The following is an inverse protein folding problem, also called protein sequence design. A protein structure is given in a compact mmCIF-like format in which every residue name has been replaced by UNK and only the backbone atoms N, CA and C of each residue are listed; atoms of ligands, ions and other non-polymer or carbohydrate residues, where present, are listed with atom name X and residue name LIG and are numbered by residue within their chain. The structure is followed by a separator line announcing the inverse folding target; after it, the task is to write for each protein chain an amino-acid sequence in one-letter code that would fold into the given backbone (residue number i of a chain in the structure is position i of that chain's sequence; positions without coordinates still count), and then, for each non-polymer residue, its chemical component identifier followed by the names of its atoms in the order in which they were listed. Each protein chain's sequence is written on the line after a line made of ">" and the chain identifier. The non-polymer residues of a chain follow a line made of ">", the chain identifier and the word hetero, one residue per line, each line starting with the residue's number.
data_IF_109182394952
#
_entry.id   IF_109182394952
#
_cell.length_a   1.000
_cell.length_b   1.000
_cell.length_c   1.000
_cell.angle_alpha   90.00
_cell.angle_beta   90.00
_cell.angle_gamma   90.00
#
_symmetry.space_group_name_H-M   'P 1'
#
loop_
_entity.id
_entity.type
_entity.pdbx_description
1 polymer ?
#
# COMPACT_ATOMS: atom_id res chain seq x y z
N UNK A 1 -6.26 -85.89 -42.27
CA UNK A 1 -5.35 -85.21 -40.65
C UNK A 1 -3.88 -84.50 -42.12
N UNK A 2 -4.89 -82.78 -42.25
CA UNK A 2 -4.20 -81.88 -42.84
C UNK A 2 -4.82 -80.53 -42.80
N UNK A 3 -5.76 -79.93 -41.58
CA UNK A 3 -5.89 -78.73 -41.87
C UNK A 3 -6.22 -77.89 -40.63
N UNK A 4 -5.44 -77.54 -39.59
CA UNK A 4 -5.04 -76.97 -38.75
C UNK A 4 -4.14 -75.59 -38.65
N UNK A 5 -3.18 -75.62 -39.87
CA UNK A 5 -1.52 -74.64 -39.68
C UNK A 5 -1.70 -73.76 -39.88
N UNK A 6 -2.94 -73.68 -41.19
CA UNK A 6 -3.50 -72.15 -41.74
C UNK A 6 -4.25 -71.18 -41.38
N UNK A 7 -4.95 -71.19 -39.72
CA UNK A 7 -5.45 -70.38 -39.55
C UNK A 7 -4.60 -70.03 -38.40
N UNK A 8 -3.47 -69.72 -37.92
CA UNK A 8 -2.68 -69.13 -36.68
C UNK A 8 -1.46 -68.56 -37.35
N UNK A 9 -1.46 -68.42 -38.51
CA UNK A 9 -0.61 -67.16 -38.83
C UNK A 9 -1.14 -65.78 -39.37
N UNK A 10 -2.49 -66.03 -40.12
CA UNK A 10 -2.97 -64.85 -40.44
C UNK A 10 -3.67 -63.99 -39.08
N UNK A 11 -4.11 -64.74 -37.81
CA UNK A 11 -3.87 -63.88 -36.68
C UNK A 11 -2.62 -62.85 -36.23
N UNK A 12 -1.65 -63.38 -36.03
CA UNK A 12 0.14 -62.84 -35.60
C UNK A 12 -0.18 -61.55 -36.60
N UNK A 13 -0.79 -61.04 -38.05
CA UNK A 13 -0.31 -60.30 -39.28
C UNK A 13 -1.66 -59.14 -38.78
N UNK A 14 -2.54 -59.91 -38.63
CA UNK A 14 -3.56 -58.34 -38.20
C UNK A 14 -3.46 -58.10 -36.88
N UNK A 15 -2.84 -58.61 -35.92
CA UNK A 15 -2.48 -58.24 -34.26
C UNK A 15 -1.32 -57.08 -34.71
N UNK A 16 -0.05 -57.28 -35.32
CA UNK A 16 0.97 -56.55 -35.57
C UNK A 16 0.61 -55.32 -36.70
N UNK A 17 -0.50 -55.51 -37.20
CA UNK A 17 -1.13 -54.39 -38.55
C UNK A 17 -1.95 -53.48 -37.23
N UNK A 18 -2.37 -54.00 -36.60
CA UNK A 18 -3.42 -52.86 -35.68
C UNK A 18 -2.49 -52.48 -34.40
N UNK A 19 -1.39 -53.14 -33.88
CA UNK A 19 -0.79 -52.29 -33.08
C UNK A 19 -0.03 -51.10 -33.22
N UNK A 20 0.38 -51.44 -35.37
CA UNK A 20 1.26 -50.76 -35.51
C UNK A 20 0.74 -49.75 -35.95
N UNK A 21 -0.67 -49.32 -36.10
CA UNK A 21 -1.74 -48.57 -36.54
C UNK A 21 -2.32 -47.74 -35.21
N UNK A 22 -2.01 -48.48 -33.89
CA UNK A 22 -2.17 -47.33 -32.77
C UNK A 22 -0.90 -46.81 -32.22
N UNK A 23 0.35 -46.83 -32.53
CA UNK A 23 1.39 -46.22 -32.52
C UNK A 23 1.69 -44.75 -33.14
N UNK A 24 0.83 -44.79 -34.06
CA UNK A 24 0.67 -43.78 -35.28
C UNK A 24 -0.02 -42.53 -34.49
N UNK A 25 -1.08 -42.74 -33.27
CA UNK A 25 -1.64 -41.28 -32.85
C UNK A 25 -1.40 -40.76 -31.25
N UNK A 26 0.32 -41.38 -30.92
CA UNK A 26 0.52 -40.89 -29.84
C UNK A 26 1.67 -40.18 -30.40
N UNK A 27 1.65 -39.10 -31.35
CA UNK A 27 2.14 -38.14 -31.86
C UNK A 27 1.27 -36.86 -31.30
N UNK A 28 0.30 -36.90 -30.39
CA UNK A 28 -0.41 -35.61 -29.75
C UNK A 28 0.79 -34.32 -29.21
N UNK A 29 0.65 -33.23 -30.41
CA UNK A 29 0.82 -32.23 -30.17
C UNK A 29 1.48 -31.80 -28.41
N UNK A 30 2.82 -31.93 -27.69
CA UNK A 30 3.53 -31.08 -27.32
C UNK A 30 3.57 -29.79 -27.21
N UNK A 31 2.29 -29.00 -27.47
CA UNK A 31 2.42 -27.41 -28.23
C UNK A 31 2.34 -26.88 -27.12
N UNK A 32 4.15 -27.05 -26.14
CA UNK A 32 3.95 -25.58 -24.78
C UNK A 32 3.73 -24.39 -25.95
N UNK A 33 2.75 -24.01 -25.45
CA UNK A 33 1.76 -22.57 -25.22
C UNK A 33 2.86 -22.19 -24.29
N UNK A 34 3.88 -21.76 -24.18
CA UNK A 34 4.77 -20.50 -23.50
C UNK A 34 3.99 -19.55 -23.59
N UNK A 35 2.89 -19.30 -23.32
CA UNK A 35 2.59 -18.22 -23.31
C UNK A 35 3.63 -16.84 -23.05
N UNK A 36 4.12 -16.06 -24.05
CA UNK A 36 5.05 -14.75 -23.65
C UNK A 36 4.16 -14.04 -22.72
N UNK A 37 4.46 -14.61 -21.52
CA UNK A 37 3.75 -14.24 -20.36
C UNK A 37 5.05 -12.55 -20.02
N UNK A 38 5.56 -11.71 -20.89
CA UNK A 38 6.10 -10.37 -20.36
C UNK A 38 5.27 -10.07 -19.00
N UNK A 39 5.47 -9.61 -17.68
CA UNK A 39 5.06 -9.12 -16.94
C UNK A 39 5.20 -8.07 -17.25
N UNK A 40 4.15 -6.93 -16.68
CA UNK A 40 3.93 -5.77 -17.22
C UNK A 40 5.00 -4.91 -16.13
N UNK A 41 5.43 -3.65 -17.26
CA UNK A 41 6.64 -3.15 -17.27
C UNK A 41 6.60 -2.63 -15.22
N UNK A 42 7.38 -2.72 -14.72
CA UNK A 42 7.42 -2.09 -13.02
C UNK A 42 6.73 -0.73 -13.38
N UNK A 43 6.01 0.07 -12.34
CA UNK A 43 5.33 1.36 -12.48
C UNK A 43 6.48 2.06 -11.77
N UNK A 44 6.78 3.12 -12.98
CA UNK A 44 7.48 4.07 -12.74
C UNK A 44 7.85 4.79 -10.83
N UNK A 45 8.91 4.75 -10.43
CA UNK A 45 9.01 5.72 -9.47
C UNK A 45 8.39 7.36 -9.56
N UNK A 46 7.69 7.40 -8.50
CA UNK A 46 6.90 8.93 -8.08
C UNK A 46 7.77 9.76 -7.39
N UNK A 47 8.25 11.10 -7.56
CA UNK A 47 8.74 12.00 -6.71
C UNK A 47 8.25 12.27 -5.70
N UNK A 48 8.01 11.51 -4.69
CA UNK A 48 7.70 11.03 -3.47
C UNK A 48 7.75 12.86 -2.68
N UNK A 49 8.51 13.11 -2.77
CA UNK A 49 8.85 14.61 -1.84
C UNK A 49 7.87 15.55 -2.71
N UNK A 50 7.85 16.13 -3.97
CA UNK A 50 6.99 16.43 -4.89
C UNK A 50 5.49 16.66 -4.49
N UNK A 51 5.35 14.95 -4.31
CA UNK A 51 4.24 14.76 -4.41
C UNK A 51 3.80 15.14 -2.94
N UNK A 52 4.53 14.89 -1.60
CA UNK A 52 4.31 15.14 -0.36
C UNK A 52 3.89 16.92 -0.23
N UNK A 53 4.95 17.52 -1.03
CA UNK A 53 4.92 19.11 -0.92
C UNK A 53 3.67 19.56 -1.50
N UNK A 54 2.91 19.05 -2.34
CA UNK A 54 1.72 19.78 -3.05
C UNK A 54 0.50 19.14 -2.35
N UNK A 55 0.45 17.66 -1.08
CA UNK A 55 -0.55 17.51 -0.62
C UNK A 55 -0.64 18.65 0.85
N UNK A 56 0.78 18.84 1.02
CA UNK A 56 0.74 19.85 2.19
C UNK A 56 0.16 21.51 1.95
N UNK A 57 0.90 21.69 0.61
CA UNK A 57 0.25 22.90 0.01
C UNK A 57 -1.18 22.66 0.17
N UNK A 58 -2.18 22.08 -0.42
CA UNK A 58 -3.59 21.42 -0.36
C UNK A 58 -4.10 21.49 1.47
N UNK A 59 -3.55 21.06 1.82
CA UNK A 59 -4.04 21.33 3.38
C UNK A 59 -4.23 22.37 3.68
N UNK A 60 -2.78 23.27 3.56
CA UNK A 60 -2.63 24.54 4.35
C UNK A 60 -3.44 25.32 3.43
N UNK A 61 -4.54 25.53 2.21
CA UNK A 61 -4.83 26.00 1.34
C UNK A 61 -6.50 25.70 1.93
N UNK A 62 -6.62 24.68 2.64
CA UNK A 62 -8.06 24.08 3.01
C UNK A 62 -8.07 24.23 4.78
N UNK A 63 -7.43 24.71 5.15
CA UNK A 63 -7.07 25.32 6.53
C UNK A 63 -7.42 26.73 6.73
N UNK A 64 -6.42 27.57 5.85
CA UNK A 64 -6.73 29.03 5.80
C UNK A 64 -5.94 29.32 7.06
N UNK A 65 -7.04 30.04 7.92
CA UNK A 65 -6.72 30.96 8.88
C UNK A 65 -7.43 29.82 10.01
N UNK A 66 -7.59 28.97 10.43
CA UNK A 66 -8.25 28.22 11.10
C UNK A 66 -7.42 27.88 12.36
N UNK A 67 -6.17 27.50 11.60
CA UNK A 67 -5.00 27.56 13.03
C UNK A 67 -3.94 28.71 12.99
N UNK A 68 -3.61 29.35 14.18
CA UNK A 68 -2.41 30.17 13.86
C UNK A 68 -0.72 29.42 13.51
N UNK A 69 -0.82 30.23 13.24
CA UNK A 69 0.82 29.86 12.79
C UNK A 69 2.08 29.89 13.29
N UNK A 70 1.57 30.78 14.87
CA UNK A 70 2.87 31.27 16.08
C UNK A 70 2.23 30.00 16.35
N UNK A 71 1.52 29.21 16.65
CA UNK A 71 1.62 28.06 17.86
C UNK A 71 1.87 26.74 16.64
N UNK A 72 2.60 25.57 17.62
CA UNK A 72 3.35 24.08 17.13
C UNK A 72 1.89 23.65 15.81
N UNK A 73 2.35 23.27 14.92
CA UNK A 73 1.73 21.66 14.16
C UNK A 73 2.37 20.52 14.56
N UNK A 74 1.99 19.83 15.33
CA UNK A 74 2.72 18.33 15.21
C UNK A 74 2.31 17.32 13.93
N UNK A 75 3.11 16.14 14.10
CA UNK A 75 2.58 15.09 12.79
C UNK A 75 2.83 13.95 13.64
N UNK A 76 2.20 13.03 13.42
CA UNK A 76 2.28 11.88 13.82
C UNK A 76 2.59 10.94 12.49
N UNK A 77 3.29 9.82 12.81
CA UNK A 77 3.41 8.93 12.18
C UNK A 77 2.00 8.35 10.80
N UNK A 78 2.16 8.38 9.37
CA UNK A 78 0.57 7.56 9.33
C UNK A 78 0.63 6.14 9.24
N UNK A 79 -0.29 5.09 9.43
CA UNK A 79 -0.37 3.63 9.99
C UNK A 79 -1.33 3.25 8.67
N UNK A 80 -0.97 2.19 8.76
CA UNK A 80 -1.24 0.95 8.05
C UNK A 80 -3.26 0.83 8.27
N UNK A 81 -3.94 1.44 7.73
CA UNK A 81 -5.27 1.30 8.12
C UNK A 81 -6.09 -0.05 8.38
N UNK A 82 -5.61 -1.04 7.63
CA UNK A 82 -5.66 -2.06 8.82
C UNK A 82 -5.21 -3.18 9.88
N UNK A 83 -3.93 -2.66 10.45
CA UNK A 83 -3.56 -2.04 11.78
C UNK A 83 -2.67 -1.17 11.94
N UNK A 84 -3.58 -0.27 12.83
CA UNK A 84 -3.37 1.45 13.20
C UNK A 84 -2.24 1.47 14.22
N UNK A 85 -1.63 0.52 14.64
CA UNK A 85 -0.77 0.10 15.48
C UNK A 85 0.73 0.12 14.77
N UNK A 86 0.68 0.05 13.41
CA UNK A 86 1.93 -0.41 12.63
C UNK A 86 1.99 0.47 12.00
N UNK A 87 3.23 1.12 11.67
CA UNK A 87 3.54 2.02 10.50
C UNK A 87 4.87 1.41 9.98
N UNK A 88 5.43 1.94 8.83
CA UNK A 88 6.58 1.69 7.92
C UNK A 88 7.48 2.64 7.83
N UNK A 89 8.74 2.60 7.04
CA UNK A 89 9.46 4.08 6.77
C UNK A 89 8.44 4.61 6.27
N UNK A 90 7.87 4.68 5.39
CA UNK A 90 6.88 5.28 4.40
C UNK A 90 6.15 6.31 5.33
N UNK A 91 5.10 5.22 6.21
CA UNK A 91 4.30 6.16 7.53
C UNK A 91 5.29 6.69 8.07
N UNK A 92 6.12 7.06 8.14
CA UNK A 92 7.34 7.99 9.24
C UNK A 92 7.98 8.78 8.05
N UNK A 93 8.31 8.85 6.58
CA UNK A 93 9.27 10.15 6.19
C UNK A 93 8.03 10.68 5.57
N UNK A 94 6.78 10.24 5.14
CA UNK A 94 5.38 11.34 4.51
C UNK A 94 5.41 12.48 5.35
N UNK A 95 5.26 12.39 6.77
CA UNK A 95 4.59 13.19 7.49
C UNK A 95 5.99 14.41 7.92
N UNK A 96 7.31 13.50 7.69
CA UNK A 96 8.43 14.52 8.20
C UNK A 96 8.59 15.65 7.03
N UNK A 97 7.98 15.32 5.37
CA UNK A 97 8.24 16.01 4.53
C UNK A 97 6.86 16.95 4.29
N UNK A 98 6.15 16.65 4.73
CA UNK A 98 4.62 17.67 5.26
C UNK A 98 5.33 18.99 5.95
N UNK A 99 5.51 18.07 7.25
CA UNK A 99 6.29 19.29 8.54
C UNK A 99 7.11 20.37 7.53
N UNK A 100 8.05 19.47 7.32
CA UNK A 100 8.95 20.73 5.92
C UNK A 100 8.13 21.26 5.05
N UNK A 101 7.53 21.09 4.20
CA UNK A 101 6.79 22.11 3.42
C UNK A 101 5.41 23.23 3.76
N UNK A 102 5.25 22.96 5.69
CA UNK A 102 4.77 23.61 6.37
C UNK A 102 5.99 24.86 6.75
N UNK A 103 6.77 24.22 7.57
CA UNK A 103 7.86 25.21 8.17
C UNK A 103 7.94 26.27 7.26
N UNK A 104 8.40 25.91 5.63
CA UNK A 104 8.65 26.23 4.26
C UNK A 104 8.04 27.97 4.23
N UNK A 105 6.53 27.38 4.46
CA UNK A 105 5.64 28.51 4.42
C UNK A 105 5.17 29.27 5.53
N UNK A 106 6.13 29.30 6.77
CA UNK A 106 5.80 30.25 7.62
C UNK A 106 5.17 29.51 9.03
N UNK A 107 4.89 28.00 9.16
CA UNK A 107 4.00 27.82 10.60
C UNK A 107 5.20 27.07 11.40
N UNK A 108 4.86 27.42 12.57
CA UNK A 108 5.58 26.47 13.64
C UNK A 108 5.68 24.95 13.68
N UNK A 109 6.44 24.33 13.49
CA UNK A 109 6.31 22.89 13.57
C UNK A 109 7.02 22.27 14.58
N UNK A 110 6.49 21.48 14.90
CA UNK A 110 7.17 20.25 15.89
C UNK A 110 7.20 18.78 15.55
N UNK A 111 8.56 18.52 15.45
CA UNK A 111 8.69 16.95 15.30
C UNK A 111 8.61 16.44 16.71
N UNK A 112 7.53 15.19 16.63
CA UNK A 112 7.03 14.33 17.73
C UNK A 112 7.61 13.24 17.17
N UNK A 113 8.36 12.17 17.46
CA UNK A 113 8.23 10.90 17.69
C UNK A 113 7.60 10.30 18.50
N UNK A 114 6.08 10.70 18.34
CA UNK A 114 4.98 9.66 18.40
C UNK A 114 5.35 8.44 18.60
N UNK A 115 6.21 7.85 19.63
CA UNK A 115 6.30 6.44 19.55
C UNK A 115 4.87 5.66 20.23
N UNK A 116 4.22 6.46 20.62
CA UNK A 116 2.62 5.66 21.13
C UNK A 116 2.09 6.27 19.72
N UNK A 117 0.87 5.14 19.75
CA UNK A 117 0.46 5.54 18.49
C UNK A 117 -0.74 6.11 18.77
N UNK A 118 -1.34 7.63 18.27
CA UNK A 118 -2.66 8.09 18.68
C UNK A 118 -3.42 6.96 18.22
N UNK A 119 -3.86 6.30 17.58
CA UNK A 119 -4.47 4.90 16.87
C UNK A 119 -4.87 4.27 18.00
N UNK A 120 -4.31 3.89 18.89
CA UNK A 120 -4.79 2.41 19.66
C UNK A 120 -5.89 2.67 20.70
N UNK A 121 -6.27 2.33 20.18
CA UNK A 121 -7.47 1.17 20.92
C UNK A 121 -8.72 0.50 20.22
N UNK A 122 -8.22 -0.76 19.34
CA UNK A 122 -9.61 -1.02 18.69
C UNK A 122 -11.34 -1.17 19.26
N UNK A 123 -11.04 -1.01 21.01
CA UNK A 123 -12.37 -0.82 21.12
C UNK A 123 -13.05 0.38 21.70
N UNK A 124 -12.78 1.36 21.57
CA UNK A 124 -12.89 3.07 21.94
C UNK A 124 -13.16 3.64 21.09
N UNK A 125 -13.08 3.32 19.94
CA UNK A 125 -13.57 4.15 18.62
C UNK A 125 -13.25 5.56 18.56
N UNK A 126 -13.71 6.61 17.60
CA UNK A 126 -13.38 8.09 17.08
C UNK A 126 -13.26 8.85 18.66
N UNK A 127 -13.71 8.22 19.81
CA UNK A 127 -13.66 9.60 21.16
C UNK A 127 -12.16 9.28 21.65
N UNK A 128 -11.58 7.89 21.87
CA UNK A 128 -10.13 8.07 22.27
C UNK A 128 -9.23 8.59 21.41
N UNK A 129 -9.20 8.93 20.37
CA UNK A 129 -8.61 9.32 19.45
C UNK A 129 -8.63 10.88 19.55
N UNK A 130 -9.95 11.39 19.77
CA UNK A 130 -10.29 13.29 20.44
C UNK A 130 -9.35 13.09 21.74
N UNK A 131 -9.06 12.63 22.59
CA UNK A 131 -8.42 12.24 23.99
C UNK A 131 -7.09 12.61 23.88
N UNK A 132 -6.54 11.82 23.16
CA UNK A 132 -5.66 11.92 22.84
C UNK A 132 -4.91 12.83 21.75
N UNK A 133 -5.49 13.51 21.06
CA UNK A 133 -5.20 14.56 20.36
C UNK A 133 -4.62 15.61 21.18
N UNK A 134 -6.14 15.72 22.32
CA UNK A 134 -6.26 17.01 23.01
C UNK A 134 -5.05 16.90 24.42
N UNK A 135 -4.72 15.82 24.86
CA UNK A 135 -3.74 15.41 25.97
C UNK A 135 -2.52 15.77 25.26
N UNK A 136 -2.13 15.54 23.77
CA UNK A 136 -0.83 16.09 23.30
C UNK A 136 -0.98 17.47 23.06
N UNK A 137 -1.79 18.23 22.58
CA UNK A 137 -2.34 19.65 22.44
C UNK A 137 -2.00 20.29 23.47
N UNK A 138 -2.54 19.87 24.48
CA UNK A 138 -2.12 20.46 26.39
C UNK A 138 -1.05 20.44 26.51
N UNK A 139 -0.29 19.17 26.35
CA UNK A 139 1.86 19.04 27.16
C UNK A 139 2.18 19.76 25.94
N UNK A 140 2.09 20.18 24.63
CA UNK A 140 3.04 20.59 23.89
C UNK A 140 2.49 22.19 23.37
N UNK A 141 1.70 22.55 23.89
CA UNK A 141 0.73 23.94 23.60
C UNK A 141 0.61 23.87 21.93
N UNK A 142 -0.01 22.43 21.66
CA UNK A 142 -0.02 22.37 19.98
C UNK A 142 -1.45 22.82 19.16
N UNK A 143 -1.73 23.30 18.66
CA UNK A 143 -2.88 24.25 17.75
C UNK A 143 -3.63 23.12 16.77
N UNK A 144 -2.46 22.06 16.13
CA UNK A 144 -3.20 21.39 15.53
C UNK A 144 -2.28 19.58 15.54
N UNK A 145 -2.34 18.72 15.17
CA UNK A 145 -2.05 17.16 14.80
C UNK A 145 -2.08 17.28 13.04
N UNK A 146 -1.00 16.72 12.35
CA UNK A 146 -1.34 16.18 11.30
C UNK A 146 -1.36 14.26 11.38
N UNK A 147 -2.53 13.69 10.75
CA UNK A 147 -2.32 12.41 10.99
C UNK A 147 -2.62 12.21 9.70
N UNK A 148 -2.70 10.69 9.40
CA UNK A 148 -2.71 9.91 8.51
C UNK A 148 -2.97 8.57 8.24
N UNK A 149 -3.72 7.79 7.25
CA UNK A 149 -3.34 6.67 7.28
C UNK A 149 -3.81 6.21 5.68
N UNK A 150 -2.68 4.84 5.52
CA UNK A 150 -2.34 4.24 4.57
C UNK A 150 -2.97 2.71 4.08
N UNK A 151 -3.38 2.87 2.62
CA UNK A 151 -3.41 1.03 2.71
C UNK A 151 -3.04 0.66 1.33
N UNK A 152 -2.16 -0.18 0.74
CA UNK A 152 -1.63 -0.86 0.32
C UNK A 152 -2.58 -1.60 -0.81
N UNK A 153 -3.09 -0.58 -2.36
CA UNK A 153 -3.68 -1.72 -3.29
C UNK A 153 -2.86 -2.57 -4.24
N UNK A 154 -3.51 -3.04 -5.36
CA UNK A 154 -2.44 -3.67 -6.28
C UNK A 154 -1.69 -2.66 -7.00
N UNK A 155 -2.09 -1.61 -7.51
CA UNK A 155 -0.91 -0.71 -8.10
C UNK A 155 -1.15 0.71 -7.68
N UNK A 156 -1.60 0.88 -6.70
CA UNK A 156 -1.47 2.49 -6.16
C UNK A 156 -1.86 2.04 -4.64
N UNK A 157 -0.77 2.73 -3.65
CA UNK A 157 -0.69 3.05 -2.47
C UNK A 157 -2.39 4.35 -2.32
N UNK A 158 -2.93 4.09 -1.38
CA UNK A 158 -4.17 4.96 -1.20
C UNK A 158 -3.78 6.18 0.17
N UNK A 159 -3.98 7.30 0.46
CA UNK A 159 -3.23 7.60 1.56
C UNK A 159 -4.44 9.06 1.78
N UNK A 160 -4.87 8.51 3.05
CA UNK A 160 -5.68 9.93 3.98
C UNK A 160 -4.53 10.85 4.90
N UNK A 161 -4.20 11.90 4.31
CA UNK A 161 -4.06 12.81 5.30
C UNK A 161 -5.35 13.66 5.97
N UNK A 162 -4.85 14.10 7.36
CA UNK A 162 -5.58 14.95 7.97
C UNK A 162 -5.12 16.12 8.75
N UNK A 163 -6.11 17.01 9.39
CA UNK A 163 -5.21 18.38 10.28
C UNK A 163 -6.59 17.97 11.45
N UNK A 164 -6.03 17.59 12.20
CA UNK A 164 -7.18 17.39 13.90
C UNK A 164 -6.70 19.00 14.78
N UNK A 165 -7.70 19.80 14.61
CA UNK A 165 -6.89 20.90 16.19
C UNK A 165 -7.35 20.11 17.19
N UNK A 166 -6.81 20.45 18.21
CA UNK A 166 -6.15 20.05 19.84
C UNK A 166 -7.24 20.54 20.28
N UNK A 167 -8.16 21.36 20.04
CA UNK A 167 -8.86 21.76 21.16
C UNK A 167 -10.31 21.02 21.27
N UNK A 168 -11.35 20.68 19.75
CA UNK A 168 -11.99 20.14 19.62
C UNK A 168 -12.37 18.79 19.34
N UNK A 169 -10.82 18.74 18.94
CA UNK A 169 -11.03 16.99 18.02
C UNK A 169 -11.10 17.39 16.56
N UNK A 170 -11.87 18.09 16.29
CA UNK A 170 -12.25 18.51 14.83
C UNK A 170 -11.31 18.25 13.54
N UNK A 171 -11.70 17.72 12.55
CA UNK A 171 -10.59 17.56 11.22
C UNK A 171 -11.04 19.04 10.93
N UNK A 172 -10.11 19.66 10.81
CA UNK A 172 -9.68 21.19 10.64
C UNK A 172 -9.76 20.64 8.59
N UNK A 173 -9.04 20.12 8.05
CA UNK A 173 -8.42 19.95 6.75
C UNK A 173 -8.15 18.18 6.95
N UNK A 174 -8.84 17.76 5.36
CA UNK A 174 -8.36 16.27 5.08
C UNK A 174 -7.94 16.80 3.04
N UNK A 175 -6.98 15.59 2.69
CA UNK A 175 -6.79 15.07 1.81
C UNK A 175 -6.62 13.93 1.29
N UNK A 176 -7.06 13.46 0.26
CA UNK A 176 -6.83 12.34 -0.18
C UNK A 176 -6.01 11.96 -1.70
N UNK A 177 -5.34 11.41 -1.64
CA UNK A 177 -4.32 11.14 -2.83
C UNK A 177 -3.76 9.39 -2.97
N UNK A 178 -3.67 9.13 -4.01
CA UNK A 178 -2.79 7.82 -4.44
C UNK A 178 -1.14 8.36 -5.07
N UNK A 179 -0.61 7.34 -4.88
CA UNK A 179 0.94 7.08 -5.05
C UNK A 179 0.75 5.87 -6.20
N UNK A 180 1.71 5.40 -7.42
CA UNK A 180 2.03 4.21 -7.99
C UNK A 180 2.86 3.38 -7.05
N UNK A 181 2.49 2.16 -6.88
CA UNK A 181 3.32 1.31 -5.88
C UNK A 181 4.93 0.86 -7.08
N UNK A 182 5.37 1.92 -7.57
CA UNK A 182 6.89 1.95 -8.20
C UNK A 182 8.09 1.41 -6.86
N UNK A 183 9.49 0.92 -7.20
CA UNK A 183 9.92 0.27 -6.44
C UNK A 183 10.23 1.20 -5.02
N UNK A 184 10.62 2.39 -5.03
CA UNK A 184 11.26 3.12 -3.56
C UNK A 184 9.73 2.68 -2.96
N UNK A 185 8.81 3.26 -3.32
CA UNK A 185 7.55 2.72 -2.53
C UNK A 185 7.03 1.58 -1.91
N UNK A 186 7.50 0.35 -2.92
CA UNK A 186 7.10 -0.73 -2.26
C UNK A 186 8.60 -1.09 -1.65
N UNK A 187 9.37 -0.77 -1.19
CA UNK A 187 10.68 -0.79 -0.15
C UNK A 187 10.39 0.22 0.84
N UNK A 188 9.58 1.15 0.65
CA UNK A 188 9.58 1.96 2.29
C UNK A 188 8.07 1.42 2.93
N UNK A 189 7.37 0.66 2.18
CA UNK A 189 6.74 0.22 2.53
C UNK A 189 6.53 -1.38 3.42
N UNK A 190 8.18 -1.99 2.73
CA UNK A 190 8.41 -3.19 3.42
C UNK A 190 8.96 -3.12 4.72
N UNK A 191 10.15 -2.11 4.80
CA UNK A 191 10.97 -1.67 5.89
C UNK A 191 10.24 -1.35 7.17
N UNK A 192 10.90 -1.52 8.18
CA UNK A 192 10.54 -0.44 9.64
C UNK A 192 9.24 -0.73 10.52
N UNK A 193 8.90 -2.22 10.65
CA UNK A 193 7.63 -2.40 11.71
C UNK A 193 8.32 -3.47 12.05
N UNK A 194 9.08 -3.16 13.21
CA UNK A 194 9.21 -3.91 14.66
C UNK A 194 8.08 -3.12 16.24
#
# INVERSE_FOLDING_TARGET
>A
MRETTKRFRWSRFVFIKTLLLGLLFLTGCAGSNYSNYSPPPPQPDINLVASSHKVADELMAAIGDSIRRDKPLLAASFVDVNNLEKTTTFGRIVPQQFLSRFAQSGFSVMEMLLRKNIFIEEQGGEFLLSRAIKEIGESHEAEAVLVGVYAVGKKNLFVTAKIIGTKEGRVLASYDYQLPLGPDIMHLLKTGAN
#
